data_IF_195369257199
#
_entry.id   IF_195369257199
#
_cell.length_a   1.000
_cell.length_b   1.000
_cell.length_c   1.000
_cell.angle_alpha   90.00
_cell.angle_beta   90.00
_cell.angle_gamma   90.00
#
_symmetry.space_group_name_H-M   'P 1'
#
loop_
_entity.id
_entity.type
_entity.pdbx_description
1 polymer ?
#
# COMPACT_ATOMS: atom_id res chain seq x y z
N UNK A 1 -16.46 -31.84 9.71
CA UNK A 1 -16.56 -31.21 8.40
C UNK A 1 -17.29 -32.30 7.26
N UNK A 2 -17.98 -33.28 7.70
CA UNK A 2 -18.96 -34.05 7.03
C UNK A 2 -20.18 -33.04 6.84
N UNK A 3 -20.64 -32.14 7.78
CA UNK A 3 -21.97 -31.73 7.63
C UNK A 3 -21.92 -30.52 6.83
N UNK A 4 -20.83 -29.72 6.53
CA UNK A 4 -21.36 -29.08 6.01
C UNK A 4 -20.83 -29.27 4.79
N UNK A 5 -20.35 -30.42 4.07
CA UNK A 5 -20.04 -30.90 2.44
C UNK A 5 -21.21 -31.14 2.05
N UNK A 6 -22.35 -31.62 3.00
CA UNK A 6 -23.56 -32.22 2.60
C UNK A 6 -24.46 -31.11 2.59
N UNK A 7 -24.83 -30.17 3.44
CA UNK A 7 -24.88 -28.88 3.25
C UNK A 7 -24.57 -28.28 1.51
N UNK A 8 -24.17 -27.56 1.11
CA UNK A 8 -23.73 -27.61 0.00
C UNK A 8 -23.48 -28.24 -1.02
N UNK A 9 -23.65 -29.55 -1.00
CA UNK A 9 -24.31 -30.63 -2.44
C UNK A 9 -25.97 -30.28 -2.29
N UNK A 10 -26.45 -30.06 -1.05
CA UNK A 10 -27.92 -29.63 -1.40
C UNK A 10 -28.06 -28.68 -2.01
N UNK A 11 -27.52 -27.31 -1.90
CA UNK A 11 -27.63 -26.05 -2.10
C UNK A 11 -27.19 -26.04 -4.01
N UNK A 12 -26.22 -26.85 -4.02
CA UNK A 12 -25.52 -26.58 -5.70
C UNK A 12 -27.11 -27.42 -6.01
N UNK A 13 -27.75 -28.56 -5.93
CA UNK A 13 -28.39 -29.49 -6.48
C UNK A 13 -29.90 -28.50 -6.81
N UNK A 14 -30.57 -27.63 -5.73
CA UNK A 14 -31.23 -26.37 -5.64
C UNK A 14 -31.48 -25.93 -6.90
N UNK A 15 -30.06 -25.39 -7.25
CA UNK A 15 -29.76 -24.07 -8.02
C UNK A 15 -30.13 -24.50 -9.83
N UNK A 16 -29.92 -26.29 -9.79
CA UNK A 16 -30.14 -26.56 -10.84
C UNK A 16 -31.41 -27.09 -11.53
N UNK A 17 -32.54 -26.73 -10.55
CA UNK A 17 -34.08 -26.95 -10.84
C UNK A 17 -34.41 -25.91 -11.55
N UNK A 18 -33.86 -25.15 -12.33
CA UNK A 18 -34.79 -23.76 -12.98
C UNK A 18 -34.58 -24.35 -14.86
N UNK A 19 -35.45 -24.89 -15.25
CA UNK A 19 -35.53 -25.51 -16.79
C UNK A 19 -35.15 -24.53 -17.24
N UNK A 20 -33.96 -25.05 -17.81
CA UNK A 20 -33.48 -24.04 -19.13
C UNK A 20 -33.80 -25.02 -20.64
N UNK A 21 -33.64 -24.42 -21.59
CA UNK A 21 -34.09 -25.06 -23.08
C UNK A 21 -32.88 -25.86 -23.74
N UNK A 22 -32.00 -25.89 -22.97
CA UNK A 22 -30.90 -26.51 -23.34
C UNK A 22 -30.08 -27.50 -23.18
N UNK A 23 -30.29 -28.49 -24.12
CA UNK A 23 -29.79 -29.95 -24.13
C UNK A 23 -28.84 -30.59 -22.77
N UNK A 24 -29.25 -31.20 -22.04
CA UNK A 24 -28.58 -31.65 -20.80
C UNK A 24 -27.58 -32.52 -20.87
N UNK A 25 -26.66 -32.76 -21.82
CA UNK A 25 -25.48 -33.36 -21.93
C UNK A 25 -24.47 -32.13 -22.11
N UNK A 26 -24.97 -30.98 -22.80
CA UNK A 26 -23.83 -30.09 -22.22
C UNK A 26 -23.52 -29.18 -21.43
N UNK A 27 -24.61 -29.33 -19.84
CA UNK A 27 -24.59 -28.34 -18.77
C UNK A 27 -23.76 -29.16 -17.98
N UNK A 28 -24.29 -31.01 -18.15
CA UNK A 28 -23.27 -31.93 -17.14
C UNK A 28 -22.07 -31.59 -17.50
N UNK A 29 -21.32 -32.00 -18.56
CA UNK A 29 -20.31 -31.96 -18.78
C UNK A 29 -19.49 -30.58 -18.34
N UNK A 30 -20.18 -29.47 -18.75
CA UNK A 30 -19.24 -27.71 -17.91
C UNK A 30 -19.50 -28.14 -16.52
N UNK A 31 -20.38 -28.63 -15.32
CA UNK A 31 -20.66 -28.56 -14.26
C UNK A 31 -19.81 -29.66 -14.12
N UNK A 32 -19.41 -30.63 -14.22
CA UNK A 32 -18.22 -31.71 -14.06
C UNK A 32 -16.81 -31.21 -14.74
N UNK A 33 -17.02 -30.66 -15.39
CA UNK A 33 -15.82 -29.54 -15.72
C UNK A 33 -15.18 -28.50 -14.86
N UNK A 34 -15.99 -27.75 -14.27
CA UNK A 34 -16.05 -26.81 -13.60
C UNK A 34 -15.85 -27.18 -11.56
N UNK A 35 -16.52 -28.67 -11.51
CA UNK A 35 -16.21 -29.27 -10.46
C UNK A 35 -14.96 -29.98 -10.39
N UNK A 36 -14.24 -30.64 -11.53
CA UNK A 36 -12.94 -31.09 -11.81
C UNK A 36 -11.65 -30.14 -11.63
N UNK A 37 -12.23 -28.85 -11.82
CA UNK A 37 -11.09 -27.92 -11.49
C UNK A 37 -11.48 -27.35 -10.36
N UNK A 38 -12.06 -26.91 -9.96
CA UNK A 38 -12.54 -26.34 -8.54
C UNK A 38 -11.94 -27.60 -7.10
N UNK A 39 -11.90 -28.82 -7.66
CA UNK A 39 -11.40 -29.59 -6.71
C UNK A 39 -9.67 -30.15 -7.36
N UNK A 40 -9.46 -29.67 -8.16
CA UNK A 40 -8.20 -29.79 -8.10
C UNK A 40 -7.37 -28.83 -7.74
N UNK A 41 -8.03 -27.74 -8.34
CA UNK A 41 -7.49 -26.35 -7.66
C UNK A 41 -7.17 -26.72 -5.76
N UNK A 42 -8.33 -26.47 -5.86
CA UNK A 42 -8.52 -26.35 -3.72
C UNK A 42 -7.54 -27.89 -3.12
N UNK A 43 -7.42 -29.18 -3.84
CA UNK A 43 -6.76 -30.13 -3.34
C UNK A 43 -5.18 -30.13 -3.53
N UNK A 44 -4.75 -29.00 -4.62
CA UNK A 44 -3.31 -28.53 -4.57
C UNK A 44 -2.87 -27.03 -3.57
N UNK A 45 -3.77 -26.08 -3.17
CA UNK A 45 -3.87 -25.75 -2.20
C UNK A 45 -4.40 -26.06 -0.41
N UNK A 46 -4.62 -27.74 -0.78
CA UNK A 46 -4.55 -28.17 0.62
C UNK A 46 -3.35 -28.75 0.56
N UNK A 47 -2.49 -29.49 -0.50
CA UNK A 47 -1.31 -29.95 -0.52
C UNK A 47 -0.20 -28.95 -0.28
N UNK A 48 -0.29 -27.92 -0.88
CA UNK A 48 0.54 -26.57 -0.18
C UNK A 48 0.47 -26.08 1.40
N UNK A 49 -1.08 -25.83 1.68
CA UNK A 49 -1.24 -25.59 3.23
C UNK A 49 -0.90 -27.04 4.03
N UNK A 50 -0.68 -28.24 3.67
CA UNK A 50 -0.32 -29.03 4.38
C UNK A 50 1.58 -29.24 4.54
N UNK A 51 2.27 -29.22 3.23
CA UNK A 51 3.24 -28.95 3.04
C UNK A 51 3.92 -28.02 3.55
N UNK A 52 3.09 -26.76 4.02
CA UNK A 52 3.52 -25.54 4.74
C UNK A 52 3.01 -25.54 6.04
N UNK A 53 2.22 -26.36 6.38
CA UNK A 53 1.68 -26.72 7.72
C UNK A 53 2.59 -27.90 8.40
N UNK A 54 3.31 -28.91 7.57
CA UNK A 54 4.97 -29.77 7.65
C UNK A 54 5.69 -28.67 8.29
N UNK A 55 6.36 -27.46 7.63
CA UNK A 55 7.32 -26.65 7.64
C UNK A 55 6.69 -25.53 8.71
N UNK A 56 5.23 -25.30 9.03
CA UNK A 56 5.12 -24.41 10.49
C UNK A 56 5.51 -24.73 11.46
N UNK A 57 6.81 -25.66 11.97
CA UNK A 57 7.90 -25.26 12.85
C UNK A 57 8.67 -23.92 12.25
N UNK A 58 8.27 -23.22 11.59
CA UNK A 58 8.79 -22.12 10.71
C UNK A 58 9.17 -20.81 11.90
N UNK A 59 9.84 -21.42 13.15
CA UNK A 59 10.58 -20.56 13.74
C UNK A 59 12.20 -20.66 13.11
N UNK A 60 12.34 -21.10 12.10
CA UNK A 60 13.30 -21.55 11.14
C UNK A 60 13.79 -21.11 10.03
N UNK A 61 13.08 -20.12 9.07
CA UNK A 61 13.54 -20.13 7.98
C UNK A 61 14.75 -19.12 7.85
N UNK A 62 15.49 -19.68 7.21
CA UNK A 62 16.99 -18.71 7.46
C UNK A 62 16.62 -17.45 5.91
N UNK A 63 17.07 -16.45 6.86
CA UNK A 63 16.94 -14.98 6.17
C UNK A 63 16.92 -15.09 4.24
N UNK A 64 17.91 -15.99 4.00
CA UNK A 64 18.64 -16.19 2.55
C UNK A 64 17.64 -16.85 1.88
N UNK A 65 16.43 -17.87 2.37
CA UNK A 65 15.28 -18.23 1.30
C UNK A 65 14.37 -16.52 1.85
N UNK A 66 14.05 -15.53 2.34
CA UNK A 66 13.38 -14.72 2.07
C UNK A 66 13.72 -13.78 1.34
N UNK A 67 15.67 -13.22 1.60
CA UNK A 67 15.92 -12.98 0.63
C UNK A 67 15.79 -13.42 -1.29
N UNK A 68 15.96 -14.65 -1.57
CA UNK A 68 15.61 -15.05 -2.69
C UNK A 68 14.63 -14.67 -3.29
N UNK A 69 13.59 -15.30 -2.28
CA UNK A 69 11.88 -14.85 -2.65
C UNK A 69 11.66 -13.47 -2.75
N UNK A 70 12.29 -12.29 -2.60
CA UNK A 70 12.51 -10.84 -2.56
C UNK A 70 12.97 -10.15 -3.74
N UNK A 71 14.00 -11.31 -4.29
CA UNK A 71 14.77 -11.13 -5.61
C UNK A 71 13.51 -11.39 -6.96
N UNK A 72 13.29 -12.83 -6.55
CA UNK A 72 12.02 -13.24 -7.94
C UNK A 72 10.90 -12.80 -7.44
N UNK A 73 10.92 -12.02 -7.02
CA UNK A 73 9.07 -11.43 -6.59
C UNK A 73 9.46 -9.76 -7.56
N UNK A 74 10.92 -9.50 -6.61
CA UNK A 74 10.86 -7.94 -7.87
C UNK A 74 10.71 -8.23 -9.12
N UNK A 75 11.39 -9.31 -9.33
CA UNK A 75 11.86 -9.27 -10.83
C UNK A 75 10.16 -9.80 -11.54
N UNK A 76 9.68 -9.95 -11.34
CA UNK A 76 7.96 -10.44 -11.45
C UNK A 76 7.53 -9.18 -11.65
N UNK A 77 7.16 -8.42 -10.41
CA UNK A 77 7.06 -7.45 -10.66
C UNK A 77 7.71 -6.17 -11.47
N UNK A 78 8.85 -6.34 -12.22
CA UNK A 78 9.60 -5.86 -13.31
C UNK A 78 8.53 -6.07 -14.28
N UNK A 79 8.37 -7.45 -14.87
CA UNK A 79 7.91 -7.90 -15.82
C UNK A 79 6.81 -7.53 -15.94
N UNK A 80 5.64 -7.79 -14.93
CA UNK A 80 4.53 -7.39 -15.03
C UNK A 80 3.99 -5.74 -15.48
N UNK A 81 4.98 -5.11 -15.03
CA UNK A 81 5.27 -3.69 -15.03
C UNK A 81 4.84 -3.49 -17.20
N UNK A 82 5.48 -4.12 -17.80
CA UNK A 82 5.74 -4.05 -19.31
C UNK A 82 4.67 -4.87 -19.62
N UNK A 83 4.11 -5.94 -19.17
CA UNK A 83 3.56 -6.82 -19.54
C UNK A 83 2.14 -6.18 -20.58
N UNK A 84 1.86 -7.15 -21.73
CA UNK A 84 0.63 -6.84 -22.55
C UNK A 84 -0.43 -7.14 -21.46
N UNK A 85 -1.41 -5.89 -20.94
CA UNK A 85 -2.20 -6.41 -20.53
C UNK A 85 -3.77 -6.77 -21.86
N UNK A 86 -3.36 -6.71 -22.92
CA UNK A 86 -4.41 -7.30 -23.23
C UNK A 86 -6.33 -6.44 -23.68
N UNK A 87 -6.07 -5.57 -23.08
CA UNK A 87 -7.20 -4.56 -22.52
C UNK A 87 -7.78 -4.87 -21.02
N UNK A 88 -7.43 -6.06 -20.12
CA UNK A 88 -7.33 -5.87 -18.96
C UNK A 88 -6.30 -5.83 -17.75
N UNK A 89 -6.33 -4.20 -18.09
CA UNK A 89 -5.08 -3.75 -17.04
C UNK A 89 -5.43 -3.54 -15.39
N UNK A 90 -6.67 -3.33 -15.14
CA UNK A 90 -7.24 -3.34 -13.72
C UNK A 90 -7.31 -4.90 -13.04
N UNK A 91 -7.32 -5.28 -13.93
CA UNK A 91 -7.46 -7.11 -13.03
C UNK A 91 -5.83 -7.31 -13.46
N UNK A 92 -4.52 -7.03 -14.05
CA UNK A 92 -3.59 -7.30 -13.51
C UNK A 92 -3.07 -6.18 -12.39
N UNK A 93 -3.53 -5.17 -12.29
CA UNK A 93 -3.13 -4.21 -11.06
C UNK A 93 -3.83 -4.90 -9.93
N UNK A 94 -4.66 -4.91 -10.51
CA UNK A 94 -5.46 -5.51 -8.67
C UNK A 94 -5.19 -7.25 -8.25
N UNK A 95 -4.61 -7.57 -8.90
CA UNK A 95 -4.01 -9.28 -8.61
C UNK A 95 -2.59 -8.44 -8.45
N UNK A 96 -1.55 -7.93 -8.65
CA UNK A 96 -0.64 -7.06 -8.27
C UNK A 96 -1.13 -6.75 -6.25
N UNK A 97 -2.17 -5.94 -6.42
CA UNK A 97 -2.57 -5.08 -5.06
C UNK A 97 -2.89 -5.98 -4.34
N UNK A 98 -3.58 -7.42 -4.64
CA UNK A 98 -3.80 -8.40 -3.79
C UNK A 98 -2.34 -9.19 -3.04
N UNK A 99 -1.47 -9.30 -4.02
CA UNK A 99 -0.05 -9.94 -3.80
C UNK A 99 0.23 -8.78 -2.72
N UNK A 100 0.26 -7.15 -3.21
CA UNK A 100 1.01 -6.69 -1.93
C UNK A 100 0.47 -7.01 -0.56
N UNK A 101 -0.60 -6.41 -0.38
CA UNK A 101 -1.88 -7.05 0.75
C UNK A 101 -1.59 -8.22 1.87
N UNK A 102 -0.67 -9.22 0.96
CA UNK A 102 -0.39 -10.36 1.56
C UNK A 102 0.99 -10.04 2.22
N UNK A 103 2.23 -9.98 1.23
CA UNK A 103 3.37 -9.58 0.81
C UNK A 103 3.65 -8.22 2.82
N UNK A 104 2.69 -7.34 2.28
CA UNK A 104 2.80 -6.15 3.25
C UNK A 104 2.31 -7.19 5.07
N UNK A 105 1.39 -7.88 4.71
CA UNK A 105 1.30 -8.45 6.15
C UNK A 105 1.78 -9.06 6.26
N UNK A 106 2.94 -10.37 5.76
CA UNK A 106 4.20 -11.00 6.42
C UNK A 106 4.86 -10.31 6.67
N UNK A 107 5.57 -9.01 6.14
CA UNK A 107 6.80 -8.09 6.15
C UNK A 107 6.30 -7.72 7.40
N UNK A 108 4.89 -7.10 8.08
CA UNK A 108 3.97 -6.52 9.62
C UNK A 108 4.35 -7.15 10.52
N UNK A 109 3.85 -8.64 10.15
CA UNK A 109 3.66 -9.63 11.25
C UNK A 109 4.80 -9.82 11.87
N UNK A 110 6.13 -10.13 11.26
CA UNK A 110 7.34 -10.57 11.81
C UNK A 110 8.78 -9.99 10.99
N UNK A 111 8.74 -8.88 12.04
CA UNK A 111 10.39 -7.96 11.38
C UNK A 111 11.53 -8.69 11.36
N UNK A 112 11.51 -9.55 12.15
CA UNK A 112 12.90 -10.51 12.32
C UNK A 112 13.18 -11.07 10.74
N UNK A 113 12.57 -11.70 10.00
CA UNK A 113 12.78 -12.11 9.20
C UNK A 113 13.26 -11.73 7.98
N UNK A 114 13.11 -10.28 8.34
CA UNK A 114 13.73 -9.10 7.05
C UNK A 114 15.14 -8.30 7.17
N UNK A 115 15.72 -8.74 8.90
CA UNK A 115 16.14 -7.97 9.54
C UNK A 115 17.67 -7.58 9.35
N UNK A 116 18.39 -8.27 7.53
CA UNK A 116 19.22 -7.11 7.39
C UNK A 116 19.54 -7.67 5.82
N UNK A 117 18.50 -8.24 5.14
CA UNK A 117 18.92 -8.63 3.65
C UNK A 117 17.88 -8.06 2.14
N UNK A 118 16.83 -8.26 3.23
CA UNK A 118 15.39 -7.76 2.30
C UNK A 118 15.13 -6.16 1.81
N UNK A 119 14.62 -5.90 0.48
CA UNK A 119 14.94 -4.07 0.55
C UNK A 119 12.80 -4.47 0.36
N UNK A 120 12.42 -3.40 1.07
CA UNK A 120 10.73 -3.12 1.30
C UNK A 120 10.44 -3.62 -0.24
N UNK A 121 9.72 -4.13 -0.68
CA UNK A 121 9.04 -4.36 -2.22
C UNK A 121 7.97 -3.09 -2.09
N UNK A 122 7.30 -2.56 -1.06
CA UNK A 122 6.41 -1.69 -1.55
C UNK A 122 6.21 -0.81 -2.09
N UNK A 123 7.48 -0.13 -2.66
CA UNK A 123 7.97 0.84 -3.69
C UNK A 123 7.87 0.04 -5.15
N UNK A 124 8.40 -1.50 -5.33
CA UNK A 124 8.13 -1.78 -6.29
C UNK A 124 6.59 -2.15 -6.91
N UNK A 125 5.62 -2.83 -5.77
CA UNK A 125 4.25 -2.90 -5.61
C UNK A 125 3.63 -1.68 -6.35
N UNK A 126 4.11 -0.76 -5.75
CA UNK A 126 3.49 0.35 -6.36
C UNK A 126 4.13 0.98 -7.62
N UNK A 127 4.74 1.24 -7.69
CA UNK A 127 5.42 1.78 -9.01
C UNK A 127 5.03 0.09 -10.11
N UNK A 128 4.73 -0.74 -10.24
CA UNK A 128 4.03 -1.70 -10.72
C UNK A 128 2.46 -1.64 -11.49
N UNK A 129 1.44 -1.75 -9.96
CA UNK A 129 0.50 -1.04 -9.72
C UNK A 129 -0.02 -0.06 -10.72
N UNK A 130 0.58 1.34 -10.63
CA UNK A 130 0.08 2.56 -11.39
C UNK A 130 0.77 2.14 -12.63
N UNK A 131 1.97 1.60 -12.79
CA UNK A 131 2.01 1.49 -14.35
C UNK A 131 0.93 0.39 -15.41
N UNK A 132 0.09 0.01 -14.70
CA UNK A 132 -1.02 -0.58 -14.76
C UNK A 132 -2.57 0.01 -15.22
N UNK A 133 -2.72 0.53 -13.82
CA UNK A 133 -3.92 1.10 -13.44
C UNK A 133 -3.57 2.23 -12.70
N UNK A 134 -3.34 3.45 -13.60
CA UNK A 134 -3.25 4.78 -12.10
C UNK A 134 -4.59 4.93 -11.60
N UNK A 135 -5.70 4.61 -12.12
CA UNK A 135 -6.90 5.36 -12.09
C UNK A 135 -7.70 5.60 -10.81
N UNK A 136 -7.13 4.59 -10.04
CA UNK A 136 -7.79 4.14 -8.86
C UNK A 136 -7.19 4.15 -7.03
N UNK A 137 -8.05 5.52 -6.77
CA UNK A 137 -7.58 6.16 -5.81
C UNK A 137 -6.88 5.30 -4.08
N UNK A 138 -7.38 4.33 -4.26
CA UNK A 138 -7.37 3.46 -3.06
C UNK A 138 -6.01 2.71 -2.93
N UNK A 139 -5.25 2.60 -4.07
CA UNK A 139 -3.54 2.15 -4.76
C UNK A 139 -3.47 2.91 -3.62
N UNK A 140 -3.46 4.17 -4.06
CA UNK A 140 -2.49 5.26 -3.69
C UNK A 140 -2.67 5.39 -2.07
N UNK A 141 -3.62 5.60 -1.72
CA UNK A 141 -3.67 5.52 -0.12
C UNK A 141 -2.46 4.79 0.78
N UNK A 142 -3.20 3.10 -0.04
CA UNK A 142 -2.07 1.92 0.87
C UNK A 142 -0.84 2.16 0.49
N UNK A 143 -0.60 2.12 -0.89
CA UNK A 143 0.69 1.94 -1.31
C UNK A 143 1.89 3.15 -0.94
N UNK A 144 1.24 4.53 -0.65
CA UNK A 144 2.20 5.85 0.00
C UNK A 144 2.25 5.73 1.22
N UNK A 145 1.25 5.58 1.93
CA UNK A 145 1.65 5.24 3.55
C UNK A 145 2.65 4.00 3.63
N UNK A 146 2.42 2.81 2.77
CA UNK A 146 3.47 1.72 2.87
C UNK A 146 4.66 2.00 2.38
N UNK A 147 4.89 2.73 1.31
CA UNK A 147 6.35 2.93 0.62
C UNK A 147 7.42 3.86 1.71
N UNK A 148 6.44 5.18 1.56
CA UNK A 148 6.68 6.18 3.06
C UNK A 148 7.08 5.75 4.42
N UNK A 149 6.19 5.07 4.93
CA UNK A 149 6.37 5.08 6.48
C UNK A 149 7.06 3.88 6.52
N UNK A 150 6.96 2.49 5.90
CA UNK A 150 7.56 1.39 6.03
C UNK A 150 8.88 1.13 5.23
N UNK A 151 8.59 2.02 4.17
CA UNK A 151 10.00 1.91 3.07
C UNK A 151 10.89 3.00 3.54
N UNK A 152 10.83 3.99 4.09
CA UNK A 152 11.32 5.49 4.53
C UNK A 152 11.87 5.96 2.79
N UNK A 153 10.96 6.01 2.00
CA UNK A 153 11.16 6.23 0.34
C UNK A 153 10.42 7.67 0.16
N UNK A 154 10.25 8.76 0.68
CA UNK A 154 9.10 9.65 0.59
C UNK A 154 9.13 10.54 -0.74
N UNK A 155 10.41 10.40 -1.30
CA UNK A 155 10.87 11.01 -2.61
C UNK A 155 10.30 9.99 -3.49
N UNK A 156 10.45 8.59 -3.36
CA UNK A 156 10.10 7.44 -4.56
C UNK A 156 8.39 7.85 -4.44
N UNK A 157 7.64 7.31 -3.38
CA UNK A 157 6.25 7.65 -3.11
C UNK A 157 5.63 8.98 -3.82
N UNK A 158 6.34 10.47 -3.80
CA UNK A 158 6.12 11.37 -4.00
C UNK A 158 6.04 11.40 -5.98
N UNK A 159 7.27 10.70 -6.53
CA UNK A 159 7.16 10.70 -7.63
C UNK A 159 6.72 9.81 -8.64
N UNK A 160 6.06 8.88 -7.66
CA UNK A 160 4.87 7.58 -8.06
C UNK A 160 3.92 8.07 -8.08
N UNK A 161 3.17 8.88 -7.21
CA UNK A 161 2.20 9.88 -7.29
C UNK A 161 2.07 10.83 -8.65
N UNK A 162 2.97 11.56 -8.48
CA UNK A 162 2.96 12.57 -10.01
C UNK A 162 2.67 11.53 -11.08
N UNK A 163 3.66 10.82 -11.55
CA UNK A 163 3.44 9.98 -12.59
C UNK A 163 1.93 9.24 -12.90
N UNK A 164 1.26 9.10 -11.76
CA UNK A 164 -0.16 8.57 -12.08
C UNK A 164 -1.22 9.63 -11.97
N UNK A 165 -0.77 10.72 -11.31
CA UNK A 165 -1.66 12.04 -11.87
C UNK A 165 -1.49 12.81 -13.19
N UNK A 166 -0.12 12.40 -13.36
CA UNK A 166 -0.01 12.62 -15.20
C UNK A 166 -1.10 12.33 -16.08
N UNK A 167 -1.40 11.13 -15.91
CA UNK A 167 -2.50 10.24 -16.33
C UNK A 167 -4.04 10.62 -16.07
N UNK A 168 -4.22 11.41 -15.41
CA UNK A 168 -5.47 11.91 -14.68
C UNK A 168 -6.74 12.81 -15.16
N UNK A 169 -7.76 13.44 -15.54
CA UNK A 169 -8.09 14.14 -15.81
C UNK A 169 -9.40 14.68 -14.50
N UNK A 170 -9.22 15.20 -14.08
CA UNK A 170 -10.40 15.63 -13.08
C UNK A 170 -11.59 15.88 -13.53
N UNK A 171 -12.09 16.49 -14.66
CA UNK A 171 -13.66 16.47 -14.84
C UNK A 171 -13.60 14.28 -15.28
N UNK A 172 -12.95 13.50 -15.67
CA UNK A 172 -13.52 12.43 -15.89
C UNK A 172 -13.21 11.48 -14.39
N UNK A 173 -12.60 11.94 -13.40
CA UNK A 173 -11.97 10.91 -12.23
C UNK A 173 -12.24 11.89 -11.19
N UNK A 174 -13.73 11.90 -10.70
CA UNK A 174 -14.63 12.85 -9.34
C UNK A 174 -13.70 12.37 -8.32
N UNK A 175 -12.75 11.93 -7.69
CA UNK A 175 -11.74 11.43 -6.69
C UNK A 175 -10.73 11.41 -6.49
N UNK A 176 -10.05 12.13 -8.05
CA UNK A 176 -8.24 11.45 -8.28
C UNK A 176 -7.88 13.23 -7.17
N UNK A 177 -8.78 14.10 -6.28
CA UNK A 177 -7.95 15.23 -5.69
C UNK A 177 -7.39 14.55 -4.78
N UNK A 178 -8.11 12.93 -4.22
CA UNK A 178 -7.19 12.47 -2.90
C UNK A 178 -6.11 12.71 -2.91
N UNK A 179 -5.29 12.02 -4.08
CA UNK A 179 -4.10 11.94 -4.70
C UNK A 179 -3.21 13.31 -4.43
N UNK A 180 -3.40 13.92 -4.77
CA UNK A 180 -2.97 15.32 -4.52
C UNK A 180 -2.85 15.46 -3.39
N UNK A 181 -4.15 15.47 -1.91
CA UNK A 181 -3.37 15.36 -1.07
C UNK A 181 -2.48 14.52 0.12
N UNK A 182 -3.10 13.40 -0.26
CA UNK A 182 -1.32 12.02 -0.56
C UNK A 182 -0.31 12.82 -0.67
N UNK A 183 -0.08 13.00 -1.62
CA UNK A 183 0.69 13.76 -2.09
C UNK A 183 1.81 15.01 -1.49
N UNK A 184 0.58 15.83 -1.33
CA UNK A 184 1.25 17.41 -0.42
C UNK A 184 1.37 17.19 0.99
N UNK A 185 0.98 16.04 1.58
CA UNK A 185 0.90 15.71 2.73
C UNK A 185 2.43 14.82 3.02
N UNK A 186 3.05 14.48 2.01
CA UNK A 186 4.09 13.39 2.14
C UNK A 186 5.19 14.44 1.50
N UNK A 187 4.92 15.51 1.04
CA UNK A 187 6.06 16.91 0.37
C UNK A 187 6.26 17.73 1.41
N UNK A 188 5.28 17.60 2.01
CA UNK A 188 5.17 18.71 3.34
C UNK A 188 6.17 17.94 4.64
N UNK A 189 5.70 16.69 5.11
CA UNK A 189 5.99 16.24 6.58
C UNK A 189 7.26 15.14 6.48
N UNK A 190 7.44 14.97 4.99
CA UNK A 190 8.99 13.82 4.94
C UNK A 190 10.07 14.38 3.97
N UNK A 191 10.35 15.52 2.90
CA UNK A 191 10.76 15.97 1.96
C UNK A 191 10.71 17.47 2.80
N UNK A 192 10.04 18.35 4.04
CA UNK A 192 10.18 19.49 4.36
C UNK A 192 9.80 20.58 2.97
N UNK A 193 9.26 20.32 1.96
CA UNK A 193 8.97 20.93 0.82
C UNK A 193 7.74 21.59 0.66
N UNK A 194 7.56 22.89 1.87
CA UNK A 194 6.20 23.61 2.14
C UNK A 194 5.42 24.12 0.01
N UNK A 195 6.71 24.68 -0.50
CA UNK A 195 6.22 25.06 -1.57
C UNK A 195 5.84 24.22 -2.45
N UNK A 196 6.21 22.92 -2.63
CA UNK A 196 6.02 21.71 -3.12
C UNK A 196 4.30 21.33 -3.26
N UNK A 197 4.26 21.12 -1.60
CA UNK A 197 3.26 20.81 -1.11
C UNK A 197 1.62 21.81 -1.16
N UNK A 198 2.04 23.57 -0.82
CA UNK A 198 1.34 23.92 -0.92
C UNK A 198 0.70 23.88 -2.38
N UNK A 199 1.55 23.42 -3.24
CA UNK A 199 0.78 23.39 -4.58
C UNK A 199 -0.15 22.22 -4.68
N UNK A 200 0.69 20.97 -4.16
CA UNK A 200 -0.14 19.78 -4.23
C UNK A 200 -1.48 20.67 -3.23
N UNK A 201 -1.64 21.13 -2.57
CA UNK A 201 -3.31 21.35 -1.64
C UNK A 201 -3.97 22.24 -2.43
N UNK A 202 -3.53 23.36 -3.37
CA UNK A 202 -4.10 23.92 -4.14
C UNK A 202 -5.09 23.46 -5.73
N UNK A 203 -3.95 22.33 -6.35
CA UNK A 203 -4.39 21.27 -6.76
C UNK A 203 -5.62 20.15 -6.08
N UNK A 204 -5.50 20.19 -4.94
CA UNK A 204 -6.04 19.18 -4.53
C UNK A 204 -8.04 19.75 -4.66
N UNK A 205 -7.71 20.82 -4.04
CA UNK A 205 -9.00 22.40 -3.45
C UNK A 205 -9.17 22.40 -5.29
N UNK A 206 -8.59 22.62 -6.47
CA UNK A 206 -8.97 22.82 -7.62
C UNK A 206 -10.10 21.68 -8.24
N UNK A 207 -9.35 20.56 -7.51
CA UNK A 207 -9.82 19.20 -8.49
C UNK A 207 -11.26 18.44 -7.21
N UNK A 208 -11.73 18.80 -6.08
CA UNK A 208 -12.63 18.75 -5.47
C UNK A 208 -13.51 19.53 -5.67
N UNK A 209 -13.30 20.82 -5.90
CA UNK A 209 -14.36 22.06 -6.52
C UNK A 209 -15.19 21.41 -7.74
N UNK A 210 -14.69 20.40 -8.65
CA UNK A 210 -15.08 20.44 -9.97
C UNK A 210 -15.86 18.95 -9.54
N UNK A 211 -15.85 18.24 -8.08
CA UNK A 211 -15.78 16.75 -8.24
C UNK A 211 -17.89 17.07 -7.83
N UNK A 212 -18.38 16.12 -7.52
CA UNK A 212 -19.56 15.31 -7.13
C UNK A 212 -19.43 14.59 -6.00
N UNK A 213 -18.14 14.50 -5.75
CA UNK A 213 -18.14 13.10 -4.36
C UNK A 213 -18.90 14.11 -2.75
N UNK A 214 -19.66 13.27 -1.96
CA UNK A 214 -20.23 13.52 -1.05
C UNK A 214 -18.94 14.34 0.06
N UNK A 215 -18.08 14.24 -0.05
CA UNK A 215 -17.19 14.95 0.54
C UNK A 215 -16.27 15.74 0.49
N UNK A 216 -16.53 15.85 -1.32
CA UNK A 216 -15.95 17.01 -2.06
C UNK A 216 -15.67 19.14 -1.34
N UNK A 217 -16.83 18.96 -1.27
CA UNK A 217 -16.91 20.66 -0.18
C UNK A 217 -15.71 20.72 0.92
N UNK A 218 -15.56 19.49 1.77
CA UNK A 218 -15.28 19.53 2.73
C UNK A 218 -13.40 19.27 2.38
N UNK A 219 -12.97 18.53 1.22
CA UNK A 219 -12.35 18.21 1.25
C UNK A 219 -11.41 19.60 0.45
N UNK A 220 -12.00 20.14 -0.60
CA UNK A 220 -11.64 21.67 -1.37
C UNK A 220 -11.31 22.46 0.07
N UNK A 221 -12.46 23.03 0.71
CA UNK A 221 -11.73 24.08 1.81
C UNK A 221 -10.97 23.54 3.00
N UNK A 222 -10.87 22.41 3.35
CA UNK A 222 -9.40 21.61 4.03
C UNK A 222 -8.36 22.24 3.35
N UNK A 223 -8.35 21.56 2.06
CA UNK A 223 -6.98 21.84 0.90
C UNK A 223 -6.75 23.30 0.90
N UNK A 224 -7.65 23.81 0.38
CA UNK A 224 -7.33 25.39 0.62
C UNK A 224 -6.67 26.41 2.06
N UNK A 225 -7.72 26.44 2.40
CA UNK A 225 -6.79 26.34 4.10
C UNK A 225 -5.95 25.81 4.37
N UNK A 226 -4.97 25.21 4.23
CA UNK A 226 -3.50 24.06 4.62
C UNK A 226 -2.89 24.96 3.14
N UNK A 227 -3.36 24.95 2.11
CA UNK A 227 -2.52 25.83 1.26
C UNK A 227 -2.05 27.61 1.43
N UNK A 228 -3.06 28.35 1.93
CA UNK A 228 -2.92 29.31 2.39
C UNK A 228 -2.11 29.04 3.74
N UNK A 229 -2.43 28.56 4.55
CA UNK A 229 -1.05 28.43 5.38
C UNK A 229 0.02 28.13 5.39
N UNK A 230 0.04 27.09 4.31
CA UNK A 230 1.44 27.12 3.98
C UNK A 230 2.19 27.87 2.88
N UNK A 231 1.71 28.96 2.69
CA UNK A 231 1.95 30.41 1.88
C UNK A 231 2.33 31.16 2.93
N UNK A 232 1.97 31.04 4.14
CA UNK A 232 2.20 32.10 5.38
C UNK A 232 3.73 31.17 6.14
N UNK A 233 3.25 29.96 6.14
CA UNK A 233 4.75 29.45 7.10
C UNK A 233 4.96 27.86 6.24
N UNK A 234 5.46 27.97 5.03
CA UNK A 234 6.06 26.67 4.62
C UNK A 234 6.75 25.60 5.43
N UNK A 235 7.10 26.15 6.84
CA UNK A 235 8.16 25.15 7.13
C UNK A 235 7.88 24.85 8.58
N UNK A 236 7.71 23.38 8.41
CA UNK A 236 6.99 22.61 10.01
C UNK A 236 8.08 21.85 10.28
N UNK A 237 8.79 22.38 10.87
CA UNK A 237 9.98 21.19 11.29
C UNK A 237 9.70 20.51 12.55
N UNK A 238 8.92 20.78 13.58
CA UNK A 238 8.45 20.14 14.15
C UNK A 238 7.54 18.79 13.47
N UNK A 239 6.55 19.00 13.07
CA UNK A 239 5.56 18.02 12.22
C UNK A 239 6.31 17.16 11.11
N UNK A 240 7.58 17.54 10.94
CA UNK A 240 8.48 16.69 9.98
C UNK A 240 9.07 15.42 11.28
N UNK A 241 10.13 16.27 12.31
CA UNK A 241 10.24 15.35 13.63
C UNK A 241 9.39 14.46 13.89
N UNK A 242 8.10 14.64 13.82
CA UNK A 242 6.96 13.78 14.21
C UNK A 242 6.96 12.93 13.24
N UNK A 243 6.74 13.49 12.12
CA UNK A 243 6.45 11.72 10.50
C UNK A 243 7.66 11.54 10.76
N UNK A 244 9.10 11.51 10.74
CA UNK A 244 10.10 10.59 10.92
C UNK A 244 10.19 9.83 12.10
N UNK A 245 9.64 10.71 13.51
CA UNK A 245 9.56 9.60 14.73
C UNK A 245 8.45 8.38 14.27
N UNK A 246 7.36 8.28 13.62
CA UNK A 246 6.46 7.54 12.87
C UNK A 246 6.84 6.55 11.99
N UNK A 247 8.06 6.85 10.95
CA UNK A 247 8.97 5.94 10.32
C UNK A 247 10.56 5.31 11.47
N UNK A 248 10.40 5.76 12.51
CA UNK A 248 11.38 5.45 13.24
C UNK A 248 10.26 3.94 14.15
N UNK A 249 9.49 4.34 14.57
CA UNK A 249 8.59 3.59 15.32
C UNK A 249 7.73 2.10 14.70
N UNK A 250 8.16 2.35 13.20
CA UNK A 250 7.35 1.71 11.83
C UNK A 250 8.72 0.93 11.44
N UNK A 251 10.11 1.12 11.80
CA UNK A 251 11.19 0.82 11.37
C UNK A 251 11.49 -0.94 11.03
N UNK A 252 11.33 -1.36 10.19
CA UNK A 252 11.60 -2.91 9.92
C UNK A 252 12.75 -3.31 9.88
N UNK A 253 13.65 -2.58 9.76
CA UNK A 253 15.03 -3.14 9.79
C UNK A 253 16.45 -2.13 9.81
N UNK A 254 17.45 -2.56 10.53
CA UNK A 254 18.56 -1.43 10.87
C UNK A 254 18.39 -0.32 9.94
N UNK A 255 18.56 -0.18 8.30
CA UNK A 255 18.54 0.74 7.40
C UNK A 255 17.70 1.64 7.57
N UNK A 256 16.14 1.42 7.27
CA UNK A 256 15.04 2.02 7.58
C UNK A 256 15.41 3.20 8.85
N UNK A 257 15.47 2.13 10.42
CA UNK A 257 15.36 2.63 11.23
C UNK A 257 16.93 4.20 11.86
N UNK A 258 18.13 3.78 11.15
CA UNK A 258 19.68 4.79 10.98
C UNK A 258 18.89 6.18 10.11
N UNK A 259 18.06 5.56 8.95
CA UNK A 259 17.82 6.55 8.13
C UNK A 259 16.77 7.46 8.80
N UNK A 260 15.75 6.88 9.66
CA UNK A 260 14.97 7.71 10.03
C UNK A 260 15.34 8.50 11.17
N UNK A 261 16.42 8.41 11.89
CA UNK A 261 17.50 8.55 12.78
C UNK A 261 18.00 9.81 12.42
N UNK A 262 18.86 9.59 11.96
CA UNK A 262 19.69 10.57 10.57
C UNK A 262 18.70 11.81 10.38
N UNK A 263 17.71 11.45 9.98
CA UNK A 263 16.90 12.73 9.31
C UNK A 263 15.97 13.42 10.37
N UNK A 264 15.88 12.71 11.82
CA UNK A 264 15.39 13.77 13.45
C UNK A 264 16.45 14.78 13.69
N UNK A 265 18.01 13.82 13.49
CA UNK A 265 18.79 14.74 14.31
C UNK A 265 19.12 15.86 13.30
N UNK A 266 19.16 15.83 11.99
CA UNK A 266 19.04 16.61 10.75
C UNK A 266 18.29 18.07 11.23
N UNK A 267 16.61 17.88 11.50
CA UNK A 267 15.93 18.73 12.13
C UNK A 267 16.03 19.42 13.15
N UNK A 268 17.34 18.33 14.06
CA UNK A 268 18.00 19.37 15.88
C UNK A 268 16.45 18.35 16.90
N UNK A 269 16.27 17.41 16.10
CA UNK A 269 15.67 16.54 16.98
C UNK A 269 16.93 15.51 17.87
N UNK A 270 16.57 15.27 18.56
CA UNK A 270 17.41 14.03 19.61
C UNK A 270 17.08 12.82 20.00
N UNK A 271 17.46 11.23 19.23
CA UNK A 271 16.88 10.32 19.53
C UNK A 271 17.62 10.00 20.61
N UNK A 272 16.97 9.41 21.66
CA UNK A 272 17.54 8.19 22.76
C UNK A 272 16.92 7.25 22.46
N UNK A 273 18.02 5.59 22.07
CA UNK A 273 17.60 4.70 22.23
C UNK A 273 17.77 4.03 23.80
N UNK A 274 16.97 3.78 24.23
CA UNK A 274 16.78 3.36 25.54
C UNK A 274 17.13 1.22 25.66
N UNK A 275 17.53 1.18 26.48
CA UNK A 275 17.93 -0.39 26.16
C UNK A 275 16.11 -1.35 26.13
N UNK A 276 15.12 -0.79 26.78
CA UNK A 276 14.05 -1.63 26.30
C UNK A 276 13.49 -0.22 25.25
N UNK A 277 13.53 -0.87 23.80
CA UNK A 277 12.93 -0.46 22.33
C UNK A 277 11.68 0.68 22.58
N UNK A 278 11.60 1.46 23.75
CA UNK A 278 10.68 2.84 23.38
C UNK A 278 11.99 3.67 23.45
N UNK A 279 11.88 4.77 22.05
CA UNK A 279 12.49 5.93 21.66
C UNK A 279 12.44 7.14 22.33
N UNK A 280 12.83 7.62 23.27
CA UNK A 280 12.78 9.29 23.17
C UNK A 280 13.11 10.29 22.81
N UNK A 281 12.18 11.08 21.47
CA UNK A 281 12.34 12.23 21.23
C UNK A 281 12.59 13.57 21.96
N UNK A 282 13.35 14.37 21.84
CA UNK A 282 13.35 15.73 22.58
C UNK A 282 13.62 16.27 21.17
N UNK A 283 13.13 17.76 21.51
CA UNK A 283 12.91 18.47 20.19
C UNK A 283 13.67 20.02 21.16
N UNK A 284 14.82 20.40 20.75
CA UNK A 284 15.29 21.08 21.23
C UNK A 284 14.77 23.28 21.41
N UNK A 285 13.29 22.60 20.85
CA UNK A 285 12.48 23.98 21.44
C UNK A 285 11.34 23.69 21.74
N UNK A 286 11.10 22.71 22.23
CA UNK A 286 9.43 22.71 23.45
C UNK A 286 9.85 23.59 24.37
N UNK A 287 10.66 24.66 24.94
CA UNK A 287 10.62 24.92 25.80
C UNK A 287 10.34 27.02 25.71
N UNK A 288 10.63 27.29 24.33
CA UNK A 288 10.03 28.89 23.87
C UNK A 288 8.40 28.85 24.02
N UNK A 289 7.47 27.73 23.30
CA UNK A 289 6.15 28.37 22.82
C UNK A 289 5.22 28.23 23.38
N UNK A 290 5.25 27.74 24.54
CA UNK A 290 4.24 27.83 25.90
C UNK A 290 4.03 28.92 26.84
N UNK A 291 4.96 30.32 26.52
CA UNK A 291 4.61 31.25 27.00
C UNK A 291 4.79 32.63 26.15
N UNK A 292 3.71 32.91 25.40
CA UNK A 292 3.10 34.13 24.43
C UNK A 292 2.22 33.69 23.85
#
# INVERSE_FOLDING_TARGET
MKKILQARIFLAMYFLGRKSPFHGKAAVCWGLACGVFITTFQSNEIKHLKIDAVNLSAEDRPAEAYFKSDVELKETLTLLRYAPSLGFRNVLANGVFLNFLQYFSDISSDVSKHNDVGQNLSPEFFEAIISLDPFYKEYYLFLSSSTTLYAAQPQKTIALMARGLEKMDPNLMHDSFYIWRYKGVDELLFLGDGQSAKHSFEKAAEWASRSDEPDSDLIEMASRRTAAFLAADPESRYAQIAAWSSVLSHALNDTIRKRAIERIEELGGSVDLQESDSVRIDSAHSHETLLN
#
